data_IF_241308250593
#
_entry.id   IF_241308250593
#
_cell.length_a   1.000
_cell.length_b   1.000
_cell.length_c   1.000
_cell.angle_alpha   90.00
_cell.angle_beta   90.00
_cell.angle_gamma   90.00
#
_symmetry.space_group_name_H-M   'P 1'
#
loop_
_entity.id
_entity.type
_entity.pdbx_description
1 polymer ?
#
# COMPACT_ATOMS: atom_id res chain seq x y z
N UNK A 1 0.06 6.64 1.23
CA UNK A 1 -0.64 5.51 0.61
C UNK A 1 -0.41 5.46 -0.59
N UNK A 2 -0.35 6.56 -1.80
CA UNK A 2 0.63 6.32 -3.10
C UNK A 2 1.63 6.44 -2.93
N UNK A 3 2.63 7.21 -2.61
CA UNK A 3 4.00 7.48 -2.27
C UNK A 3 4.48 5.93 -1.35
N UNK A 4 3.88 5.94 -0.76
CA UNK A 4 4.43 4.48 0.27
C UNK A 4 4.28 2.91 -0.54
N UNK A 5 3.10 3.08 -1.25
CA UNK A 5 3.01 1.79 -2.24
C UNK A 5 4.01 1.67 -3.39
N UNK A 6 4.61 3.11 -3.71
CA UNK A 6 5.42 3.21 -5.18
C UNK A 6 6.52 2.64 -4.78
N UNK A 7 7.17 3.00 -3.31
CA UNK A 7 8.11 2.74 -2.35
C UNK A 7 8.32 1.48 -2.40
N UNK A 8 6.95 0.65 -2.02
CA UNK A 8 6.94 -0.96 -1.91
C UNK A 8 7.16 -1.63 -3.52
N UNK A 9 6.47 -0.90 -4.47
CA UNK A 9 6.75 -1.65 -6.29
C UNK A 9 7.78 -1.33 -6.29
N UNK A 10 8.85 -0.14 -5.95
CA UNK A 10 10.12 0.13 -6.06
C UNK A 10 11.28 -0.45 -5.47
N UNK A 11 10.87 -0.94 -4.15
CA UNK A 11 11.58 -1.74 -3.00
C UNK A 11 11.66 -3.45 -4.04
N UNK A 12 10.34 -3.75 -4.37
CA UNK A 12 10.35 -5.27 -5.16
C UNK A 12 10.67 -5.20 -6.38
N UNK A 13 10.93 -4.27 -7.26
CA UNK A 13 11.38 -3.88 -8.45
C UNK A 13 13.28 -4.28 -8.21
N UNK A 14 13.61 -3.61 -7.43
CA UNK A 14 15.20 -3.66 -6.77
C UNK A 14 15.69 -4.63 -6.56
N UNK A 15 14.94 -5.37 -5.24
CA UNK A 15 14.96 -6.61 -5.22
C UNK A 15 15.53 -7.97 -5.86
N UNK A 16 15.50 -7.73 -6.98
CA UNK A 16 15.78 -8.24 -7.97
C UNK A 16 16.94 -8.85 -8.49
N UNK A 17 17.49 -10.65 -8.14
CA UNK A 17 18.89 -10.70 -8.19
C UNK A 17 19.33 -9.84 -9.81
N UNK A 18 20.35 -9.76 -10.07
CA UNK A 18 20.94 -9.36 -11.44
C UNK A 18 20.92 -10.53 -12.22
N UNK A 19 21.31 -12.13 -11.71
CA UNK A 19 20.98 -13.22 -12.17
C UNK A 19 19.85 -13.31 -13.22
N UNK A 20 18.87 -13.09 -12.82
CA UNK A 20 17.51 -12.87 -13.25
C UNK A 20 17.10 -12.73 -14.58
N UNK A 21 17.86 -11.18 -14.83
CA UNK A 21 18.23 -10.40 -16.17
C UNK A 21 18.78 -11.20 -17.29
N UNK A 22 20.27 -11.53 -16.51
CA UNK A 22 21.20 -12.03 -17.20
C UNK A 22 20.67 -13.29 -17.84
N UNK A 23 19.93 -14.29 -17.09
CA UNK A 23 19.51 -15.58 -17.41
C UNK A 23 18.61 -15.11 -18.65
N UNK A 24 17.49 -14.38 -18.41
CA UNK A 24 16.48 -13.94 -19.45
C UNK A 24 17.27 -13.22 -20.93
N UNK A 25 18.24 -12.83 -20.59
CA UNK A 25 18.92 -11.94 -21.98
C UNK A 25 19.65 -13.48 -22.47
N UNK A 26 20.71 -14.61 -21.78
CA UNK A 26 20.79 -15.61 -22.26
C UNK A 26 19.81 -16.56 -23.50
N UNK A 27 19.34 -16.25 -22.45
CA UNK A 27 17.89 -16.96 -23.22
C UNK A 27 17.14 -16.16 -24.54
N UNK A 28 17.57 -15.38 -24.73
CA UNK A 28 17.29 -14.34 -25.85
C UNK A 28 15.91 -13.34 -25.52
N UNK A 29 15.65 -13.64 -24.56
CA UNK A 29 14.43 -12.97 -24.28
C UNK A 29 14.55 -10.68 -24.12
N UNK A 30 13.80 -10.52 -25.48
CA UNK A 30 13.68 -9.13 -25.57
C UNK A 30 13.58 -8.39 -24.21
N UNK A 31 13.84 -7.57 -24.08
CA UNK A 31 13.51 -6.22 -22.57
C UNK A 31 12.15 -6.47 -22.47
N UNK A 32 11.40 -6.49 -23.44
CA UNK A 32 9.77 -6.60 -22.98
C UNK A 32 9.15 -7.70 -22.34
N UNK A 33 10.01 -8.76 -23.08
CA UNK A 33 9.36 -10.31 -22.52
C UNK A 33 10.40 -10.66 -21.25
N UNK A 34 11.43 -10.31 -20.86
CA UNK A 34 11.99 -9.76 -20.03
C UNK A 34 11.20 -9.29 -18.84
N UNK A 35 10.82 -7.68 -19.11
CA UNK A 35 10.19 -7.71 -18.20
C UNK A 35 8.67 -8.44 -17.80
N UNK A 36 7.82 -8.75 -18.61
CA UNK A 36 6.81 -9.06 -18.24
C UNK A 36 6.36 -10.80 -17.69
N UNK A 37 7.51 -11.60 -18.55
CA UNK A 37 7.63 -12.97 -17.90
C UNK A 37 8.37 -13.11 -16.46
N UNK A 38 9.34 -12.44 -16.79
CA UNK A 38 10.73 -12.96 -15.57
C UNK A 38 10.53 -11.87 -14.52
N UNK A 39 10.97 -10.42 -14.70
CA UNK A 39 10.62 -9.72 -13.66
C UNK A 39 9.86 -8.87 -13.09
N UNK A 40 8.60 -8.96 -13.37
CA UNK A 40 7.41 -8.39 -13.22
C UNK A 40 6.66 -9.28 -12.27
N UNK A 41 6.35 -10.69 -12.25
CA UNK A 41 6.00 -11.48 -11.90
C UNK A 41 6.69 -11.83 -10.20
N UNK A 42 7.87 -11.75 -10.72
CA UNK A 42 9.15 -11.86 -9.59
C UNK A 42 8.74 -10.98 -8.61
N UNK A 43 8.78 -10.03 -9.14
CA UNK A 43 8.69 -8.46 -7.85
C UNK A 43 7.24 -8.05 -7.35
N UNK A 44 6.57 -8.47 -7.93
CA UNK A 44 4.88 -8.93 -7.68
C UNK A 44 4.92 -9.59 -6.59
N UNK A 45 5.30 -10.80 -6.60
CA UNK A 45 5.31 -11.63 -5.59
C UNK A 45 6.54 -11.05 -4.01
N UNK A 46 7.37 -10.38 -4.18
CA UNK A 46 8.08 -9.75 -3.14
C UNK A 46 7.17 -8.82 -2.81
N UNK A 47 7.06 -7.82 -3.33
CA UNK A 47 5.73 -6.68 -2.99
C UNK A 47 4.72 -7.02 -2.37
N UNK A 48 3.92 -8.27 -2.56
CA UNK A 48 2.79 -8.62 -1.93
C UNK A 48 2.63 -8.65 -0.60
N UNK A 49 3.22 -9.42 0.08
CA UNK A 49 3.44 -9.36 1.57
C UNK A 49 3.09 -7.83 2.11
N UNK A 50 4.30 -6.67 1.84
CA UNK A 50 3.95 -5.37 2.22
C UNK A 50 3.05 -4.69 1.78
N UNK A 51 2.42 -4.88 0.77
CA UNK A 51 0.91 -4.03 0.42
C UNK A 51 -0.41 -5.04 1.03
N UNK A 52 -0.42 -6.10 1.83
CA UNK A 52 -0.93 -6.21 2.27
C UNK A 52 -1.07 -5.31 3.76
N UNK A 53 0.44 -5.60 4.16
CA UNK A 53 0.85 -4.71 5.55
C UNK A 53 -0.03 -3.58 5.15
N UNK A 54 0.43 -2.87 4.18
CA UNK A 54 -0.03 -1.41 4.34
C UNK A 54 -1.93 -1.29 4.05
N UNK A 55 -2.60 -2.51 3.19
CA UNK A 55 -4.06 -2.10 3.59
C UNK A 55 -4.55 -2.80 4.42
N UNK A 56 -3.99 -3.64 5.87
CA UNK A 56 -4.18 -3.56 7.25
C UNK A 56 -3.96 -2.41 8.03
N UNK A 57 -3.27 -2.01 7.87
CA UNK A 57 -2.45 -0.48 8.25
C UNK A 57 -3.92 0.72 7.87
N UNK A 58 -4.48 0.83 6.73
CA UNK A 58 -5.49 1.61 6.08
C UNK A 58 -6.58 1.39 7.09
N UNK A 59 -6.99 -0.24 6.88
CA UNK A 59 -8.02 -0.83 7.69
C UNK A 59 -8.21 -0.07 9.09
N UNK A 60 -6.72 0.05 9.89
CA UNK A 60 -6.90 0.15 11.23
C UNK A 60 -7.29 1.52 11.57
N UNK A 61 -6.54 2.49 10.53
CA UNK A 61 -6.79 4.04 10.49
C UNK A 61 -7.86 4.52 10.29
N UNK A 62 -8.90 3.91 9.50
CA UNK A 62 -10.12 3.96 9.15
C UNK A 62 -11.29 3.53 10.36
N UNK A 63 -11.01 2.79 10.90
CA UNK A 63 -11.65 1.97 12.53
C UNK A 63 -11.35 3.32 13.55
N UNK A 64 -10.11 3.92 13.70
CA UNK A 64 -9.54 5.05 14.50
C UNK A 64 -10.55 5.98 14.43
N UNK A 65 -10.43 6.78 13.01
CA UNK A 65 -10.94 8.01 12.24
C UNK A 65 -12.68 7.83 12.60
N UNK A 66 -13.37 6.52 12.65
CA UNK A 66 -14.79 6.58 13.08
C UNK A 66 -15.37 6.91 14.36
N UNK A 67 -14.20 6.08 15.65
CA UNK A 67 -14.23 6.36 16.43
C UNK A 67 -14.45 7.79 17.28
N UNK A 68 -13.24 8.63 16.70
CA UNK A 68 -12.72 9.57 17.06
C UNK A 68 -14.15 10.72 16.55
N UNK A 69 -14.81 10.54 15.53
CA UNK A 69 -15.91 11.32 14.55
C UNK A 69 -17.14 10.99 15.79
N UNK A 70 -17.13 9.85 15.71
CA UNK A 70 -18.61 9.70 16.77
C UNK A 70 -18.48 10.16 18.50
N UNK A 71 -17.32 10.42 18.45
CA UNK A 71 -16.82 11.14 20.24
C UNK A 71 -17.42 12.91 19.75
N UNK A 72 -16.36 13.48 18.47
CA UNK A 72 -16.51 14.34 18.23
C UNK A 72 -17.80 15.08 18.04
N UNK A 73 -18.80 14.00 17.07
CA UNK A 73 -20.51 14.75 17.07
C UNK A 73 -21.04 14.65 18.25
N UNK A 74 -20.83 13.14 19.10
CA UNK A 74 -21.46 13.46 20.55
C UNK A 74 -21.14 14.48 21.15
N UNK A 75 -19.64 15.14 21.27
CA UNK A 75 -19.06 16.13 22.00
C UNK A 75 -20.38 17.53 21.66
N UNK A 76 -19.95 17.22 20.46
CA UNK A 76 -21.12 18.89 19.76
C UNK A 76 -22.51 18.83 19.94
N UNK A 77 -22.84 17.88 20.36
CA UNK A 77 -24.06 17.35 20.06
C UNK A 77 -24.72 17.68 21.73
N UNK A 78 -23.90 17.97 22.38
CA UNK A 78 -23.89 17.85 24.45
C UNK A 78 -23.77 19.44 24.28
N UNK A 79 -22.93 20.23 23.34
CA UNK A 79 -22.09 21.36 23.71
C UNK A 79 -23.89 22.20 23.11
N UNK A 80 -24.39 21.67 22.03
CA UNK A 80 -25.78 22.36 21.64
C UNK A 80 -26.89 22.30 22.29
N UNK A 81 -26.46 21.16 23.15
CA UNK A 81 -28.10 21.16 23.86
C UNK A 81 -27.80 22.06 25.59
N UNK A 82 -26.48 21.97 25.50
CA UNK A 82 -26.31 23.27 26.89
C UNK A 82 -26.36 24.69 26.18
N UNK A 83 -26.22 24.84 25.58
CA UNK A 83 -26.47 26.58 24.79
C UNK A 83 -28.09 26.49 24.48
N UNK A 84 -28.77 25.67 24.25
CA UNK A 84 -30.50 25.76 24.10
C UNK A 84 -31.00 25.94 25.57
N UNK A 85 -30.26 25.81 26.72
CA UNK A 85 -30.99 26.29 27.96
C UNK A 85 -31.62 27.66 28.82
N UNK A 86 -31.18 28.50 27.93
CA UNK A 86 -31.89 30.15 27.99
C UNK A 86 -33.23 30.28 28.33
#
# INVERSE_FOLDING_TARGET
>A
YAAYQSEVLRGGLQSIPRGQFEAAEALGLTPWKRMYLVVLPQAFRISLPATINEIVTVFKETSVIAIVGLFDLTASAHAAFEEGSW
#
